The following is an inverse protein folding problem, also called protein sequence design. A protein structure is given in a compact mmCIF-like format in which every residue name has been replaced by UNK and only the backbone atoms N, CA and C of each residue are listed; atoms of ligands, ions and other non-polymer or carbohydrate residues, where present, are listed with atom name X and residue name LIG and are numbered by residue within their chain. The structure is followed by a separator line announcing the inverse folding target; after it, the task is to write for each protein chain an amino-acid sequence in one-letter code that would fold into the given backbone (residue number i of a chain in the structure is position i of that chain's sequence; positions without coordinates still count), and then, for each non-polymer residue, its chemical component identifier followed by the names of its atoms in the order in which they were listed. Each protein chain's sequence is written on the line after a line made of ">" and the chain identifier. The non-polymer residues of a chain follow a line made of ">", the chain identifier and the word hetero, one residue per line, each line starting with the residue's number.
data_IF_820377999465
#
_entry.id   IF_820377999465
#
_cell.length_a   1.000
_cell.length_b   1.000
_cell.length_c   1.000
_cell.angle_alpha   90.00
_cell.angle_beta   90.00
_cell.angle_gamma   90.00
#
_symmetry.space_group_name_H-M   'P 1'
#
loop_
_entity.id
_entity.type
_entity.pdbx_description
1 polymer ?
#
# COMPACT_ATOMS: atom_id res chain seq x y z
N UNK A 1 5.71 -7.20 -13.11
CA UNK A 1 5.71 -7.79 -11.70
C UNK A 1 5.58 -6.25 -11.03
N UNK A 2 4.61 -5.83 -10.44
CA UNK A 2 4.60 -4.42 -9.87
C UNK A 2 5.51 -4.89 -8.18
N UNK A 3 5.77 -3.35 -7.94
CA UNK A 3 6.57 -3.57 -6.68
C UNK A 3 6.02 -4.25 -5.42
N UNK A 4 4.52 -3.81 -5.64
CA UNK A 4 3.40 -4.11 -4.33
C UNK A 4 3.46 -5.40 -4.54
N UNK A 5 3.37 -6.58 -5.56
CA UNK A 5 3.07 -7.82 -5.47
C UNK A 5 4.33 -8.12 -4.73
N UNK A 6 5.74 -7.95 -5.25
CA UNK A 6 6.78 -8.48 -4.75
C UNK A 6 7.31 -8.38 -3.51
N UNK A 7 6.57 -6.92 -2.83
CA UNK A 7 7.03 -6.62 -1.42
C UNK A 7 6.01 -7.40 -0.83
N UNK A 8 4.53 -7.95 -1.03
CA UNK A 8 3.93 -8.70 -0.54
C UNK A 8 4.44 -10.32 -0.41
N UNK A 9 4.75 -10.62 -1.46
CA UNK A 9 5.90 -11.52 -1.73
C UNK A 9 7.08 -11.94 -0.25
N UNK A 10 7.78 -11.20 -0.36
CA UNK A 10 8.96 -10.93 0.36
C UNK A 10 8.49 -11.18 2.10
N UNK A 11 7.88 -10.31 2.42
CA UNK A 11 6.72 -10.08 3.49
C UNK A 11 6.56 -11.59 4.17
N UNK A 12 5.22 -12.45 3.27
CA UNK A 12 5.51 -13.18 3.25
C UNK A 12 6.13 -14.44 4.02
N UNK A 13 7.00 -14.65 3.01
CA UNK A 13 8.21 -15.39 3.18
C UNK A 13 9.49 -14.94 4.83
N UNK A 14 9.54 -13.71 4.32
CA UNK A 14 10.27 -13.52 6.06
C UNK A 14 8.99 -13.57 7.51
N UNK A 15 8.15 -13.63 7.21
CA UNK A 15 6.68 -13.82 8.25
C UNK A 15 7.09 -15.50 8.15
N UNK A 16 7.13 -16.14 7.16
CA UNK A 16 7.05 -17.64 7.27
C UNK A 16 8.49 -18.23 8.02
N UNK A 17 9.55 -17.26 7.64
CA UNK A 17 10.65 -18.44 7.92
C UNK A 17 11.50 -17.59 8.64
N UNK A 18 11.76 -16.69 9.08
CA UNK A 18 13.21 -15.84 9.39
C UNK A 18 12.01 -14.60 10.92
N UNK A 19 11.34 -14.10 10.72
CA UNK A 19 10.83 -12.92 11.48
C UNK A 19 10.93 -13.61 13.11
N UNK A 20 11.61 -12.42 14.04
CA UNK A 20 11.70 -12.25 15.47
C UNK A 20 10.17 -11.71 15.63
N UNK A 21 9.44 -12.29 15.50
CA UNK A 21 7.69 -11.77 15.35
C UNK A 21 7.14 -13.02 16.28
N UNK A 22 6.48 -12.30 17.44
CA UNK A 22 5.16 -13.12 17.94
C UNK A 22 4.25 -13.70 17.43
N UNK A 23 3.86 -15.24 17.74
CA UNK A 23 2.60 -15.50 16.35
C UNK A 23 1.59 -14.86 16.40
N UNK A 24 1.14 -13.83 17.52
CA UNK A 24 -0.01 -13.55 17.13
C UNK A 24 0.35 -11.81 16.47
N UNK A 25 1.67 -11.44 15.51
CA UNK A 25 1.85 -10.55 15.05
C UNK A 25 2.24 -11.35 13.80
N UNK A 26 3.07 -12.81 13.49
CA UNK A 26 2.44 -13.15 12.29
C UNK A 26 1.07 -13.30 11.98
N UNK A 27 -0.06 -13.82 12.78
CA UNK A 27 -1.18 -13.82 12.06
C UNK A 27 -1.53 -12.26 11.57
N UNK A 28 -1.15 -10.75 12.18
CA UNK A 28 -1.77 -9.80 12.19
C UNK A 28 -0.81 -9.37 11.07
N UNK A 29 -0.04 -9.79 10.23
CA UNK A 29 0.78 -9.84 9.30
C UNK A 29 0.21 -10.41 7.72
N UNK A 30 -0.24 -11.85 8.20
CA UNK A 30 -0.88 -12.25 7.25
C UNK A 30 -2.34 -11.89 6.70
N UNK A 31 -2.84 -11.26 7.57
CA UNK A 31 -3.81 -10.78 7.58
C UNK A 31 -4.42 -9.12 6.88
N UNK A 32 -2.56 -8.44 6.91
CA UNK A 32 -2.62 -7.28 6.71
C UNK A 32 -2.26 -7.68 5.00
N UNK A 33 -1.86 -8.53 4.37
CA UNK A 33 -1.34 -9.03 3.12
C UNK A 33 -2.42 -9.69 2.52
N UNK A 34 -3.65 -10.13 3.03
CA UNK A 34 -4.89 -10.83 3.25
C UNK A 34 -5.70 -9.30 2.65
N UNK A 35 -5.67 -7.96 3.36
CA UNK A 35 -6.36 -6.91 2.52
C UNK A 35 -5.88 -6.15 2.11
N UNK A 36 -4.22 -5.94 1.98
CA UNK A 36 -3.76 -5.40 0.87
C UNK A 36 -3.74 -6.19 -0.60
N UNK A 37 -4.11 -7.49 -0.97
CA UNK A 37 -4.34 -8.02 -1.93
C UNK A 37 -5.75 -7.62 -2.27
N UNK A 38 -6.48 -7.35 -1.37
CA UNK A 38 -7.77 -7.11 -1.47
C UNK A 38 -7.93 -5.72 -1.87
N UNK A 39 -6.79 -4.96 -2.05
CA UNK A 39 -6.47 -3.15 -2.79
C UNK A 39 -6.67 -2.65 -1.23
N UNK A 40 -6.24 -2.93 0.08
CA UNK A 40 -6.27 -2.36 1.03
C UNK A 40 -4.68 -1.50 1.29
N UNK A 41 -4.50 -0.84 0.58
CA UNK A 41 -3.35 0.21 1.04
C UNK A 41 -2.52 0.54 2.05
N UNK A 42 -3.34 0.94 2.96
CA UNK A 42 -2.60 0.99 4.96
C UNK A 42 -2.27 -0.63 5.36
N UNK A 43 -3.27 -1.88 4.93
CA UNK A 43 -2.95 -3.05 5.38
C UNK A 43 -1.34 -3.39 4.90
N UNK A 44 -0.88 -2.49 3.51
CA UNK A 44 0.44 -2.88 3.56
C UNK A 44 1.68 -2.73 4.01
N UNK A 45 1.27 -1.29 4.36
CA UNK A 45 2.35 -0.46 5.59
C UNK A 45 2.27 -0.39 6.60
N UNK A 46 1.17 -1.14 7.08
CA UNK A 46 0.94 -1.94 8.32
C UNK A 46 1.58 -3.18 8.61
N UNK A 47 1.28 -3.95 7.83
CA UNK A 47 2.65 -5.20 7.50
C UNK A 47 3.85 -5.15 7.53
N UNK A 48 4.41 -4.09 6.87
CA UNK A 48 5.72 -3.82 6.59
C UNK A 48 6.08 -2.82 7.77
N UNK A 49 5.62 -2.36 8.42
CA UNK A 49 5.94 -1.45 9.85
C UNK A 49 5.65 -2.86 11.00
N UNK A 50 5.06 -3.72 11.21
CA UNK A 50 5.07 -5.01 11.36
C UNK A 50 5.97 -5.84 11.85
N UNK A 51 6.47 -6.32 10.39
CA UNK A 51 7.30 -6.94 9.98
C UNK A 51 9.45 -6.17 10.56
N UNK A 52 8.83 -5.49 10.61
CA UNK A 52 10.04 -4.16 10.86
C UNK A 52 10.57 -4.11 12.27
N UNK A 53 9.92 -4.72 13.03
CA UNK A 53 9.96 -4.53 14.38
C UNK A 53 10.91 -6.02 14.79
N UNK A 54 10.46 -7.29 13.53
CA UNK A 54 10.85 -8.52 13.77
C UNK A 54 12.36 -8.04 13.14
N UNK A 55 12.95 -7.46 12.87
CA UNK A 55 14.05 -7.37 11.76
C UNK A 55 13.85 -7.25 10.17
N UNK A 56 12.78 -7.40 9.93
CA UNK A 56 12.54 -7.16 8.29
C UNK A 56 13.29 -5.95 7.98
N UNK A 57 14.52 -6.22 6.96
CA UNK A 57 14.35 -5.40 6.07
C UNK A 57 14.86 -5.56 4.64
N UNK A 58 13.80 -4.41 3.99
CA UNK A 58 12.98 -4.74 2.53
C UNK A 58 14.36 -4.99 1.58
N UNK A 59 14.67 -5.98 0.53
CA UNK A 59 15.44 -5.80 -0.43
C UNK A 59 15.50 -4.45 -0.95
N UNK A 60 16.41 -4.14 -1.71
CA UNK A 60 17.25 -3.05 -2.13
C UNK A 60 16.42 -2.47 -3.14
N UNK A 61 15.66 -1.34 -3.73
CA UNK A 61 14.29 -1.07 -4.37
C UNK A 61 13.18 -1.14 -4.10
N UNK A 62 12.97 -1.72 -2.87
CA UNK A 62 11.24 -2.07 -2.19
C UNK A 62 11.48 -1.30 -0.41
N UNK A 63 12.83 -0.93 -0.48
CA UNK A 63 13.09 0.29 1.24
C UNK A 63 12.73 1.49 0.68
N UNK A 64 12.05 1.99 -0.11
CA UNK A 64 11.21 3.71 -0.17
C UNK A 64 10.14 3.46 0.49
N UNK A 65 9.86 4.88 0.46
CA UNK A 65 7.85 4.85 1.12
C UNK A 65 7.58 4.14 0.28
N UNK A 66 6.24 3.00 0.75
CA UNK A 66 5.12 2.34 -0.02
C UNK A 66 4.78 3.18 -0.62
N UNK A 67 4.73 2.87 -2.37
CA UNK A 67 3.69 3.43 -2.77
C UNK A 67 1.93 3.47 -2.04
N UNK A 68 1.62 4.96 -2.30
CA UNK A 68 0.54 4.87 -1.68
C UNK A 68 -0.27 4.32 -3.23
N UNK A 69 -2.20 3.98 -2.84
CA UNK A 69 -2.61 3.53 -3.55
C UNK A 69 -2.71 4.70 -4.89
N UNK A 70 -3.54 4.47 -5.88
CA UNK A 70 -2.99 5.30 -6.99
C UNK A 70 -3.53 6.35 -6.76
N UNK A 71 -2.69 7.64 -7.19
CA UNK A 71 -2.54 8.97 -7.14
C UNK A 71 -4.44 9.47 -7.92
N UNK A 72 -5.20 9.70 -7.34
CA UNK A 72 -6.46 10.66 -7.33
C UNK A 72 -6.54 11.93 -7.94
N UNK A 73 -6.76 11.95 -8.93
CA UNK A 73 -6.92 13.65 -9.41
C UNK A 73 -8.31 14.19 -9.68
N UNK A 74 -8.26 15.47 -9.74
CA UNK A 74 -9.68 16.31 -10.10
C UNK A 74 -9.66 16.11 -11.68
N UNK A 75 -10.80 15.58 -11.98
CA UNK A 75 -10.90 15.42 -13.73
C UNK A 75 -11.01 16.65 -14.34
N UNK A 76 -11.05 17.84 -13.52
CA UNK A 76 -11.37 19.31 -13.88
C UNK A 76 -9.70 20.08 -14.05
N UNK A 77 -9.48 19.92 -13.01
CA UNK A 77 -8.04 20.42 -12.72
C UNK A 77 -7.05 19.46 -12.00
N UNK A 78 -6.03 18.41 -12.99
CA UNK A 78 -5.43 17.47 -12.25
C UNK A 78 -4.29 18.53 -11.05
N UNK A 79 -4.02 19.35 -11.42
CA UNK A 79 -2.83 20.06 -10.90
C UNK A 79 -2.99 20.75 -9.50
N UNK A 80 -4.58 21.54 -8.87
CA UNK A 80 -5.61 21.75 -8.26
C UNK A 80 -5.11 20.33 -7.10
N UNK A 81 -5.94 19.60 -7.43
CA UNK A 81 -6.42 18.46 -6.21
C UNK A 81 -5.66 16.93 -6.66
N UNK A 82 -5.17 16.93 -5.57
CA UNK A 82 -4.38 15.24 -6.01
C UNK A 82 -4.30 14.37 -4.73
N UNK A 83 -4.70 13.63 -4.40
CA UNK A 83 -4.79 12.67 -3.44
C UNK A 83 -4.67 11.42 -3.49
N UNK A 84 -3.83 10.34 -2.67
CA UNK A 84 -3.27 8.73 -3.09
C UNK A 84 -5.24 8.78 -2.45
N UNK A 85 -5.40 7.33 -3.22
CA UNK A 85 -6.38 6.29 -2.37
C UNK A 85 -5.85 5.39 -1.45
N UNK A 86 -6.34 5.13 -0.12
CA UNK A 86 -6.27 4.42 0.60
C UNK A 86 -6.95 3.22 0.20
N UNK A 87 -7.81 2.92 0.09
CA UNK A 87 -8.51 1.94 -0.18
C UNK A 87 -8.95 1.74 -1.94
N UNK A 88 -8.79 0.59 -2.19
CA UNK A 88 -9.61 0.07 -3.99
C UNK A 88 -10.99 0.76 -3.99
N UNK A 89 -11.38 1.03 -4.80
CA UNK A 89 -12.83 1.38 -5.23
C UNK A 89 -12.90 2.65 -4.31
N UNK A 90 -12.17 3.67 -3.26
CA UNK A 90 -12.72 4.49 -2.42
C UNK A 90 -12.89 5.64 -3.33
N UNK A 91 -14.35 6.05 -3.17
CA UNK A 91 -15.13 6.93 -3.88
C UNK A 91 -14.27 8.72 -2.74
N UNK A 92 -13.63 8.95 -4.01
CA UNK A 92 -13.01 10.46 -3.12
C UNK A 92 -13.35 11.46 -4.20
N UNK A 93 -13.67 12.20 -3.89
CA UNK A 93 -14.20 13.88 -3.99
C UNK A 93 -13.54 15.24 -4.24
N UNK A 94 -13.09 16.15 -5.68
CA UNK A 94 -12.67 16.79 -5.23
C UNK A 94 -13.45 17.67 -4.28
N UNK A 95 -12.99 18.64 -3.18
CA UNK A 95 -13.50 19.67 -2.41
C UNK A 95 -14.05 20.91 -3.31
N UNK A 96 -13.42 21.18 -4.20
CA UNK A 96 -14.14 22.80 -4.82
C UNK A 96 -15.01 22.05 -5.61
N UNK A 97 -14.67 20.99 -6.99
CA UNK A 97 -15.64 21.37 -7.96
C UNK A 97 -16.53 19.92 -7.10
N UNK A 98 -16.75 19.33 -6.35
CA UNK A 98 -17.44 18.33 -5.69
C UNK A 98 -17.37 17.16 -6.84
N UNK A 99 -17.02 17.27 -7.62
CA UNK A 99 -16.92 15.56 -8.50
C UNK A 99 -15.90 14.53 -8.22
N UNK A 100 -16.46 13.35 -8.44
CA UNK A 100 -15.79 12.53 -8.40
C UNK A 100 -13.91 12.33 -8.77
N UNK A 101 -13.08 12.44 -8.00
CA UNK A 101 -11.69 11.89 -8.49
C UNK A 101 -11.51 10.44 -9.40
N UNK A 102 -10.29 10.75 -10.48
CA UNK A 102 -10.45 9.89 -11.33
C UNK A 102 -8.42 9.27 -11.19
N UNK A 103 -8.76 8.30 -11.76
CA UNK A 103 -6.87 8.52 -11.74
C UNK A 103 -6.06 8.85 -12.46
N UNK A 104 -4.76 9.52 -11.93
CA UNK A 104 -3.84 9.88 -12.56
C UNK A 104 -3.44 9.14 -13.86
N UNK A 105 -3.49 9.90 -15.01
CA UNK A 105 -2.89 9.48 -15.96
C UNK A 105 -1.06 8.85 -15.95
N UNK A 106 -1.09 7.57 -15.50
CA UNK A 106 0.33 6.71 -15.96
C UNK A 106 1.23 8.22 -16.74
N UNK A 107 2.29 8.53 -16.37
CA UNK A 107 3.22 9.04 -17.30
C UNK A 107 3.95 7.81 -17.52
N UNK A 108 3.87 7.30 -19.35
CA UNK A 108 4.34 5.90 -19.42
C UNK A 108 6.04 6.12 -19.47
#
# INVERSE_FOLDING_TARGET
>A
MDKRSKLMDDLRAFVREKGDISPEERREVETLLDYAERGDYLALAQARSLAAKGGYEPPPGLSGPLPPGPLMVCPKDPEHYAVYATEEDEELFCPEHQVRLVPAPSEE
#
